data_IF_794977980947
#
_entry.id   IF_794977980947
#
_cell.length_a   1.000
_cell.length_b   1.000
_cell.length_c   1.000
_cell.angle_alpha   90.00
_cell.angle_beta   90.00
_cell.angle_gamma   90.00
#
_symmetry.space_group_name_H-M   'P 1'
#
loop_
_entity.id
_entity.type
_entity.pdbx_description
1 polymer ?
#
# COMPACT_ATOMS: atom_id res chain seq x y z
N UNK A 1 -47.22 33.41 33.88
CA UNK A 1 -48.52 34.68 34.04
C UNK A 1 -48.96 33.86 32.33
N UNK A 2 -50.29 33.18 32.45
CA UNK A 2 -51.33 33.41 31.58
C UNK A 2 -51.51 32.88 29.89
N UNK A 3 -51.66 32.20 28.82
CA UNK A 3 -52.93 31.89 28.23
C UNK A 3 -52.94 32.71 27.06
N UNK A 4 -53.12 32.79 26.26
CA UNK A 4 -53.95 31.92 25.54
C UNK A 4 -54.24 31.76 23.50
N UNK A 5 -54.27 30.64 23.05
CA UNK A 5 -55.46 30.38 22.56
C UNK A 5 -56.37 30.99 21.89
N UNK A 6 -56.91 30.84 20.50
CA UNK A 6 -57.87 30.97 20.11
C UNK A 6 -58.70 31.65 18.34
N UNK A 7 -58.10 30.80 17.48
CA UNK A 7 -59.33 30.19 16.67
C UNK A 7 -60.01 31.10 15.31
N UNK A 8 -61.03 30.18 14.41
CA UNK A 8 -61.39 30.50 13.39
C UNK A 8 -60.88 30.70 12.16
N UNK A 9 -61.73 30.36 11.19
CA UNK A 9 -63.09 29.68 10.76
C UNK A 9 -63.12 29.30 9.44
N UNK A 10 -64.16 28.11 9.18
CA UNK A 10 -64.66 27.62 8.14
C UNK A 10 -64.77 28.77 7.01
N UNK A 11 -64.95 28.21 5.23
CA UNK A 11 -66.34 27.54 4.80
C UNK A 11 -65.81 27.41 3.37
N UNK A 12 -66.67 26.17 3.30
CA UNK A 12 -66.60 24.98 2.39
C UNK A 12 -67.79 25.49 1.05
N UNK A 13 -67.30 25.43 -0.28
CA UNK A 13 -68.62 25.79 -1.09
C UNK A 13 -68.04 23.97 -1.99
N UNK A 14 -69.03 23.41 -2.17
CA UNK A 14 -69.37 22.28 -2.96
C UNK A 14 -70.49 22.27 -3.87
N UNK A 15 -71.23 21.51 -4.65
CA UNK A 15 -71.87 21.64 -5.61
C UNK A 15 -72.20 21.98 -6.72
N UNK A 16 -72.34 21.28 -7.76
CA UNK A 16 -72.95 19.86 -8.84
C UNK A 16 -72.51 19.91 -9.86
N UNK A 17 -72.78 18.63 -11.31
CA UNK A 17 -73.27 17.54 -10.74
C UNK A 17 -73.33 17.19 -12.59
N UNK A 18 -73.13 15.46 -12.36
CA UNK A 18 -74.38 14.53 -12.99
C UNK A 18 -74.27 14.90 -14.73
N UNK A 19 -74.39 13.83 -15.65
CA UNK A 19 -75.07 12.29 -15.30
C UNK A 19 -74.58 11.50 -16.54
N UNK A 20 -75.02 9.68 -16.31
CA UNK A 20 -75.32 9.07 -16.92
C UNK A 20 -74.10 8.40 -18.35
N UNK A 21 -73.82 7.50 -18.52
CA UNK A 21 -74.69 5.71 -18.43
C UNK A 21 -74.43 4.98 -19.63
N UNK A 22 -74.01 3.67 -20.26
CA UNK A 22 -74.25 3.23 -20.41
C UNK A 22 -73.18 1.92 -20.90
N UNK A 23 -73.09 0.58 -20.19
CA UNK A 23 -73.37 -0.21 -19.98
C UNK A 23 -73.38 -1.58 -21.10
N UNK A 24 -72.52 -2.41 -21.33
CA UNK A 24 -73.12 -4.06 -21.37
C UNK A 24 -72.03 -5.01 -21.94
N UNK A 25 -71.85 -6.41 -21.18
CA UNK A 25 -71.38 -7.10 -21.85
C UNK A 25 -70.17 -7.65 -23.01
N UNK A 26 -69.49 -8.54 -22.76
CA UNK A 26 -69.22 -10.12 -22.87
C UNK A 26 -68.29 -10.69 -22.49
N UNK A 27 -68.75 -11.58 -21.28
CA UNK A 27 -67.75 -13.06 -20.75
C UNK A 27 -67.41 -13.89 -21.61
N UNK A 28 -66.78 -14.39 -21.92
CA UNK A 28 -66.07 -16.24 -22.13
C UNK A 28 -66.08 -16.57 -23.66
N UNK A 29 -64.32 -16.73 -23.82
CA UNK A 29 -64.46 -18.08 -25.02
C UNK A 29 -62.95 -18.65 -23.77
N UNK A 30 -62.90 -19.62 -23.45
CA UNK A 30 -61.92 -20.69 -22.73
C UNK A 30 -61.73 -21.89 -23.41
N UNK A 31 -60.12 -22.20 -23.33
CA UNK A 31 -59.82 -23.35 -23.51
C UNK A 31 -59.41 -23.51 -25.42
N UNK A 32 -58.12 -24.02 -25.40
CA UNK A 32 -57.54 -24.88 -25.91
C UNK A 32 -56.23 -24.90 -25.42
N UNK A 33 -55.85 -26.33 -24.99
CA UNK A 33 -54.40 -26.56 -23.95
C UNK A 33 -53.45 -26.20 -24.65
N UNK A 34 -52.05 -25.73 -24.15
CA UNK A 34 -50.49 -26.25 -24.51
C UNK A 34 -49.66 -25.99 -23.19
N UNK A 35 -49.43 -27.68 -22.95
CA UNK A 35 -48.38 -27.76 -21.66
C UNK A 35 -47.12 -26.75 -21.78
N UNK A 36 -47.14 -26.45 -20.52
CA UNK A 36 -45.68 -26.05 -20.35
C UNK A 36 -45.81 -25.88 -18.69
N UNK A 37 -44.88 -26.84 -17.78
CA UNK A 37 -44.61 -26.66 -16.46
C UNK A 37 -44.68 -25.47 -15.47
N UNK A 38 -44.99 -25.15 -14.67
CA UNK A 38 -45.03 -24.25 -13.78
C UNK A 38 -43.55 -24.60 -13.09
N UNK A 39 -42.61 -24.00 -12.27
CA UNK A 39 -42.19 -23.74 -11.17
C UNK A 39 -41.81 -22.08 -10.78
N UNK A 40 -42.32 -21.30 -9.80
CA UNK A 40 -42.56 -20.48 -9.35
C UNK A 40 -41.33 -20.56 -8.05
N UNK A 41 -40.21 -20.26 -7.88
CA UNK A 41 -39.28 -20.07 -6.39
C UNK A 41 -38.74 -19.02 -6.79
N UNK A 42 -39.09 -17.56 -5.70
CA UNK A 42 -38.44 -16.67 -4.96
C UNK A 42 -36.94 -17.09 -4.93
N UNK A 43 -36.85 -15.67 -4.26
CA UNK A 43 -35.52 -15.13 -3.34
C UNK A 43 -34.36 -14.77 -4.60
N UNK A 44 -34.25 -14.12 -5.53
CA UNK A 44 -32.86 -13.18 -5.83
C UNK A 44 -32.36 -12.31 -4.36
N UNK A 45 -31.16 -12.71 -3.64
CA UNK A 45 -30.54 -12.38 -3.37
C UNK A 45 -29.89 -11.34 -4.06
N UNK A 46 -29.50 -9.97 -4.49
CA UNK A 46 -28.65 -9.21 -5.42
C UNK A 46 -27.02 -9.59 -4.86
N UNK A 47 -26.92 -10.37 -5.77
CA UNK A 47 -25.21 -11.00 -5.80
C UNK A 47 -24.73 -9.56 -6.46
N UNK A 48 -23.88 -8.79 -5.75
CA UNK A 48 -23.21 -8.12 -6.20
C UNK A 48 -22.36 -8.60 -7.09
N UNK A 49 -22.75 -8.22 -8.97
CA UNK A 49 -21.85 -8.65 -9.29
C UNK A 49 -20.95 -7.96 -10.12
N UNK A 50 -19.79 -8.43 -8.72
CA UNK A 50 -18.62 -7.67 -9.21
C UNK A 50 -18.28 -8.03 -10.33
N UNK A 51 -17.99 -7.13 -11.32
CA UNK A 51 -17.07 -7.05 -12.46
C UNK A 51 -15.88 -6.82 -12.75
N UNK A 52 -14.94 -7.66 -12.83
CA UNK A 52 -13.87 -7.62 -13.33
C UNK A 52 -13.51 -6.59 -14.00
N UNK A 53 -12.34 -5.41 -13.33
CA UNK A 53 -13.00 -4.21 -14.22
C UNK A 53 -11.23 -4.34 -15.38
N UNK A 54 -11.06 -5.44 -15.94
CA UNK A 54 -10.20 -5.78 -16.99
C UNK A 54 -9.28 -4.86 -17.57
N UNK A 55 -9.90 -3.29 -17.65
CA UNK A 55 -8.96 -2.39 -18.04
C UNK A 55 -8.21 -1.49 -17.41
N UNK A 56 -8.51 -2.12 -15.75
CA UNK A 56 -7.95 -1.27 -14.88
C UNK A 56 -6.92 -2.28 -14.04
N UNK A 57 -5.97 -1.47 -13.41
CA UNK A 57 -5.05 -2.43 -12.44
C UNK A 57 -4.92 -1.39 -11.27
N UNK A 58 -5.53 -1.47 -10.12
CA UNK A 58 -5.01 -1.09 -8.97
C UNK A 58 -3.67 -1.67 -8.20
N UNK A 59 -2.87 -0.76 -8.48
CA UNK A 59 -0.85 -0.70 -7.93
C UNK A 59 -1.58 -0.37 -6.59
N UNK A 60 -1.28 -1.17 -5.25
CA UNK A 60 -0.88 -0.56 -3.83
C UNK A 60 0.83 -0.79 -3.22
N UNK A 61 1.42 0.63 -3.13
CA UNK A 61 2.28 0.70 -3.16
C UNK A 61 2.96 1.43 -1.79
N UNK A 62 4.37 1.07 -1.32
CA UNK A 62 4.39 2.03 -0.09
C UNK A 62 5.08 3.39 -0.97
N UNK A 63 4.97 4.57 0.05
CA UNK A 63 5.04 6.02 -0.42
C UNK A 63 6.23 6.05 -0.53
N UNK A 64 7.32 5.34 0.08
CA UNK A 64 9.21 5.35 -0.35
C UNK A 64 9.39 4.50 -1.80
N UNK A 65 8.39 3.85 -2.20
CA UNK A 65 8.85 2.81 -3.81
C UNK A 65 8.21 4.52 -5.07
N UNK A 66 6.89 4.78 -4.12
CA UNK A 66 6.95 5.78 -5.32
C UNK A 66 7.85 7.01 -5.12
N UNK A 67 8.24 7.64 -4.02
CA UNK A 67 9.62 8.37 -3.81
C UNK A 67 10.26 8.41 -4.25
N UNK A 68 10.94 6.92 -3.86
CA UNK A 68 12.09 6.97 -5.20
C UNK A 68 12.51 7.21 -6.54
N UNK A 69 11.56 7.45 -7.04
CA UNK A 69 11.14 7.74 -8.45
C UNK A 69 11.11 6.55 -9.75
N UNK A 70 11.42 5.26 -9.32
CA UNK A 70 11.46 4.22 -10.20
C UNK A 70 10.45 3.51 -10.80
N UNK A 71 8.77 4.05 -10.02
CA UNK A 71 7.68 3.52 -10.51
C UNK A 71 7.32 4.68 -12.08
N UNK A 72 7.71 5.86 -11.72
CA UNK A 72 7.46 6.85 -12.60
C UNK A 72 8.12 6.77 -13.79
N UNK A 73 9.78 6.52 -13.34
CA UNK A 73 10.27 6.78 -14.49
C UNK A 73 11.00 5.10 -15.45
N UNK A 74 10.79 4.04 -14.82
CA UNK A 74 10.94 2.95 -15.59
C UNK A 74 9.42 2.14 -15.42
N UNK A 75 9.15 1.63 -14.25
CA UNK A 75 7.86 0.61 -14.17
C UNK A 75 6.45 0.58 -15.38
N UNK A 76 6.42 1.87 -14.54
CA UNK A 76 4.65 2.55 -15.29
C UNK A 76 4.35 3.19 -16.55
N UNK A 77 6.04 2.90 -17.20
CA UNK A 77 6.37 3.83 -18.70
C UNK A 77 6.44 2.48 -19.51
N UNK A 78 7.30 1.50 -19.18
CA UNK A 78 7.36 -0.05 -20.01
C UNK A 78 6.15 -0.87 -19.80
N UNK A 79 5.63 -0.41 -18.76
CA UNK A 79 3.61 -0.97 -18.28
C UNK A 79 2.92 -0.72 -19.27
N UNK A 80 2.63 0.66 -19.53
CA UNK A 80 1.90 1.34 -20.49
C UNK A 80 2.06 1.13 -21.87
N UNK A 81 3.81 0.87 -22.26
CA UNK A 81 4.14 0.61 -23.59
C UNK A 81 3.64 -1.08 -23.78
N UNK A 82 3.37 -1.69 -22.63
CA UNK A 82 3.07 -3.26 -22.90
C UNK A 82 2.11 -3.84 -23.09
N UNK A 83 1.23 -2.91 -22.18
CA UNK A 83 -0.49 -3.14 -22.14
C UNK A 83 -1.29 -1.84 -21.96
N UNK A 84 -0.86 -1.26 -23.09
CA UNK A 84 -1.98 0.01 -23.25
C UNK A 84 -3.05 -0.14 -22.87
N UNK A 85 -3.87 -1.17 -23.11
CA UNK A 85 -5.32 -1.11 -22.82
C UNK A 85 -5.51 -1.15 -21.15
N UNK A 86 -4.56 -1.09 -20.05
CA UNK A 86 -4.58 -1.22 -18.67
C UNK A 86 -4.32 0.07 -18.15
N UNK A 87 -5.36 0.51 -17.65
CA UNK A 87 -4.81 1.94 -17.05
C UNK A 87 -4.50 1.47 -15.52
N UNK A 88 -3.21 1.72 -14.88
CA UNK A 88 -2.93 1.52 -13.33
C UNK A 88 -3.36 2.87 -12.99
N UNK A 89 -3.77 2.45 -11.50
CA UNK A 89 -3.74 3.55 -10.71
C UNK A 89 -3.29 2.97 -9.73
N UNK A 90 -2.17 4.11 -9.18
CA UNK A 90 -0.85 3.88 -8.02
C UNK A 90 -1.98 4.40 -6.97
N UNK A 91 -1.73 3.87 -5.61
CA UNK A 91 -1.98 4.67 -4.38
C UNK A 91 -1.29 3.93 -3.73
N UNK A 92 -0.25 4.89 -3.12
CA UNK A 92 1.00 4.80 -2.57
C UNK A 92 0.61 5.40 -0.97
N UNK A 93 0.58 3.99 -0.15
CA UNK A 93 0.61 4.21 1.45
C UNK A 93 1.37 3.95 2.06
N UNK A 94 1.00 3.00 3.88
CA UNK A 94 2.52 2.85 4.45
C UNK A 94 2.30 0.94 4.10
N UNK A 95 2.95 0.10 4.22
CA UNK A 95 3.25 -1.20 4.04
C UNK A 95 1.79 -1.91 4.70
N UNK A 96 2.26 -1.48 5.77
CA UNK A 96 0.67 -1.97 6.98
C UNK A 96 -0.92 -1.77 6.22
N UNK A 97 -0.77 -0.64 5.57
CA UNK A 97 -1.60 -0.09 4.98
C UNK A 97 -2.09 -0.73 3.56
N UNK A 98 -1.30 -0.83 2.98
CA UNK A 98 -1.22 -1.44 1.06
C UNK A 98 -1.11 -3.05 1.44
N UNK A 99 -1.04 -3.62 2.73
CA UNK A 99 -1.24 -5.39 2.90
C UNK A 99 -2.77 -4.73 3.18
N UNK A 100 -3.53 -4.41 4.76
CA UNK A 100 -4.78 -4.17 4.64
C UNK A 100 -5.58 -3.53 2.90
N UNK A 101 -5.51 -3.28 2.60
CA UNK A 101 -5.68 -2.93 1.17
C UNK A 101 -6.47 -4.33 0.10
N UNK A 102 -5.05 -5.32 0.39
CA UNK A 102 -4.66 -6.57 -0.21
C UNK A 102 -5.87 -6.99 0.36
N UNK A 103 -5.91 -7.55 1.68
CA UNK A 103 -6.84 -8.19 2.08
C UNK A 103 -7.94 -8.17 1.96
N UNK A 104 -8.51 -6.50 1.53
CA UNK A 104 -10.10 -6.15 1.95
C UNK A 104 -10.47 -6.63 -0.03
N UNK A 105 -9.26 -6.52 -0.88
CA UNK A 105 -9.60 -6.81 -2.00
C UNK A 105 -9.55 -5.41 -3.31
N UNK A 106 -9.17 -4.12 -2.07
CA UNK A 106 -9.39 -3.31 -2.81
C UNK A 106 -8.04 -2.71 -3.41
N UNK A 107 -6.81 -3.86 -3.81
CA UNK A 107 -6.11 -3.24 -4.89
C UNK A 107 -5.44 -5.03 -5.41
N UNK A 108 -4.88 -5.15 -6.67
CA UNK A 108 -5.64 -6.19 -7.88
C UNK A 108 -3.49 -6.58 -7.16
N UNK A 109 -2.94 -5.55 -7.10
CA UNK A 109 -1.11 -6.36 -6.95
C UNK A 109 -1.05 -5.03 -6.37
N UNK A 110 0.27 -5.63 -5.28
CA UNK A 110 0.93 -5.03 -4.05
C UNK A 110 3.06 -4.95 -4.78
N UNK A 111 2.79 -3.99 -4.22
CA UNK A 111 4.25 -3.65 -4.19
C UNK A 111 5.16 -2.89 -3.06
N UNK A 112 5.94 -4.21 -1.77
CA UNK A 112 6.01 -4.12 -0.68
C UNK A 112 7.18 -4.38 -0.37
N UNK A 113 8.06 -3.93 1.02
CA UNK A 113 8.93 -4.04 1.54
C UNK A 113 8.84 -4.76 2.94
N UNK A 114 7.84 -5.56 3.14
CA UNK A 114 7.61 -6.26 4.64
C UNK A 114 7.85 -7.49 4.56
N UNK A 115 8.88 -8.31 4.62
CA UNK A 115 9.05 -9.90 4.57
C UNK A 115 7.62 -10.46 5.57
N UNK A 116 8.04 -10.30 6.52
CA UNK A 116 6.84 -10.89 8.01
C UNK A 116 5.46 -11.07 7.29
N UNK A 117 5.14 -9.60 7.03
CA UNK A 117 4.01 -9.21 6.52
C UNK A 117 3.56 -9.84 5.38
N UNK A 118 4.26 -10.10 4.31
CA UNK A 118 4.25 -10.78 3.22
C UNK A 118 4.18 -12.12 3.42
N UNK A 119 4.61 -12.86 3.97
CA UNK A 119 4.88 -14.43 4.97
C UNK A 119 3.33 -14.08 5.24
N UNK A 120 2.78 -13.66 6.45
CA UNK A 120 1.87 -13.73 6.74
C UNK A 120 0.20 -13.38 5.88
N UNK A 121 0.24 -12.73 5.15
CA UNK A 121 -0.27 -12.54 3.88
C UNK A 121 -0.47 -13.77 3.40
N UNK A 122 0.06 -14.37 2.47
CA UNK A 122 0.10 -15.56 1.89
C UNK A 122 0.03 -16.58 2.44
N UNK A 123 0.18 -16.52 3.91
CA UNK A 123 -0.06 -17.83 4.12
C UNK A 123 -1.30 -17.75 5.05
N UNK A 124 -2.59 -16.66 4.98
CA UNK A 124 -3.71 -16.24 5.14
C UNK A 124 -4.21 -16.60 3.57
N UNK A 125 -4.03 -17.13 2.59
CA UNK A 125 -4.24 -17.25 1.31
C UNK A 125 -5.06 -15.90 0.83
N UNK A 126 -4.43 -14.38 1.32
CA UNK A 126 -4.44 -12.90 0.95
C UNK A 126 -3.68 -13.26 -0.70
N UNK A 127 -3.00 -13.75 -1.08
CA UNK A 127 -1.90 -13.52 -2.01
C UNK A 127 -2.20 -15.08 -2.91
N UNK A 128 -1.63 -14.84 -4.11
CA UNK A 128 -1.97 -16.29 -4.88
C UNK A 128 -0.16 -16.66 -5.46
N UNK A 129 0.20 -15.26 -5.54
CA UNK A 129 1.97 -15.26 -6.00
C UNK A 129 2.78 -14.18 -5.02
N UNK A 130 3.75 -14.83 -4.56
CA UNK A 130 4.63 -13.44 -4.08
C UNK A 130 5.95 -13.61 -5.11
N UNK A 131 6.50 -12.58 -5.42
CA UNK A 131 7.93 -13.08 -6.65
C UNK A 131 8.76 -11.74 -5.80
N UNK A 132 10.53 -11.84 -5.94
CA UNK A 132 10.95 -11.08 -5.62
C UNK A 132 11.41 -10.08 -6.46
N UNK A 133 11.15 -8.71 -6.26
CA UNK A 133 11.48 -7.40 -7.36
C UNK A 133 13.38 -7.41 -7.39
N UNK A 134 13.53 -6.37 -6.06
CA UNK A 134 14.40 -5.85 -6.09
C UNK A 134 15.10 -6.08 -4.61
N UNK A 135 16.40 -5.53 -4.26
CA UNK A 135 16.71 -5.20 -3.06
C UNK A 135 17.54 -4.03 -3.11
N UNK A 136 17.38 -2.91 -1.96
CA UNK A 136 18.23 -2.04 -1.47
C UNK A 136 18.41 -2.27 -0.07
N UNK A 137 19.22 -0.94 0.61
CA UNK A 137 19.69 -0.86 1.95
C UNK A 137 19.04 -0.24 3.23
N UNK A 138 18.84 -0.09 4.14
CA UNK A 138 18.69 0.83 5.39
C UNK A 138 20.32 1.28 5.58
N UNK A 139 19.75 2.33 5.80
CA UNK A 139 21.27 2.97 6.41
C UNK A 139 21.09 3.28 7.80
N UNK A 140 21.86 3.34 8.88
CA UNK A 140 22.03 4.38 9.75
C UNK A 140 22.63 5.76 10.02
N UNK A 141 22.17 6.19 9.74
CA UNK A 141 22.68 8.25 9.85
C UNK A 141 22.95 8.79 11.01
N UNK A 142 23.89 9.57 10.83
CA UNK A 142 23.46 10.12 12.06
C UNK A 142 24.89 11.80 11.67
N UNK A 143 25.27 12.13 12.68
CA UNK A 143 26.48 13.40 12.88
C UNK A 143 27.35 12.60 12.07
N UNK A 144 28.64 13.71 11.73
CA UNK A 144 29.89 13.34 11.67
C UNK A 144 31.04 12.68 12.22
N UNK A 145 30.61 13.63 13.62
CA UNK A 145 31.16 13.10 14.62
C UNK A 145 31.19 11.87 15.19
N UNK A 146 30.30 11.14 15.02
CA UNK A 146 29.88 9.73 15.63
C UNK A 146 29.86 9.99 17.26
N UNK A 147 29.41 10.51 18.13
CA UNK A 147 28.99 10.41 19.30
C UNK A 147 28.82 8.97 19.95
N UNK A 148 28.34 8.19 19.61
CA UNK A 148 27.91 6.90 19.66
C UNK A 148 28.85 5.85 18.93
N UNK A 149 30.11 5.91 18.23
CA UNK A 149 30.65 4.68 17.33
C UNK A 149 30.74 4.23 16.55
N UNK A 150 28.84 4.44 16.10
CA UNK A 150 28.60 3.48 14.98
C UNK A 150 29.16 3.21 13.78
N UNK A 151 30.26 3.70 13.39
CA UNK A 151 31.25 3.66 11.81
C UNK A 151 31.76 2.82 12.59
N UNK A 152 32.58 2.39 13.74
CA UNK A 152 33.29 1.55 13.97
C UNK A 152 32.17 0.06 14.53
N UNK A 153 30.95 -0.06 14.10
CA UNK A 153 30.86 -1.32 14.41
C UNK A 153 30.54 -2.15 13.08
N UNK A 154 30.49 -3.66 13.46
CA UNK A 154 30.14 -4.42 12.20
C UNK A 154 28.88 -4.91 12.11
N UNK A 155 27.88 -5.05 12.59
CA UNK A 155 26.20 -4.76 12.54
C UNK A 155 25.54 -3.76 13.05
N UNK A 156 24.52 -3.70 11.81
CA UNK A 156 23.41 -2.43 12.78
C UNK A 156 22.53 -2.99 13.81
N UNK A 157 22.99 -4.63 14.61
CA UNK A 157 22.48 -4.83 15.91
C UNK A 157 24.00 -4.43 16.91
N UNK A 158 25.01 -4.16 16.66
CA UNK A 158 25.98 -3.96 17.35
C UNK A 158 25.82 -2.19 17.49
N UNK A 159 25.76 -1.69 15.96
CA UNK A 159 25.25 0.19 16.22
C UNK A 159 23.85 0.45 16.80
N UNK A 160 23.28 -0.53 17.15
CA UNK A 160 21.88 -0.10 18.35
C UNK A 160 22.64 -0.34 18.94
N UNK A 161 23.14 -1.10 19.57
CA UNK A 161 23.60 -1.14 21.33
C UNK A 161 24.08 -0.11 21.32
N UNK A 162 25.85 0.34 20.43
CA UNK A 162 26.40 1.57 21.07
C UNK A 162 25.51 3.09 20.93
N UNK A 163 24.44 2.94 19.90
CA UNK A 163 23.42 4.19 20.21
C UNK A 163 23.21 4.11 21.64
N UNK A 164 22.24 2.80 22.30
CA UNK A 164 21.67 2.62 23.31
C UNK A 164 22.86 3.35 24.66
N UNK A 165 24.02 2.71 24.21
CA UNK A 165 24.78 2.87 25.83
C UNK A 165 25.35 4.12 25.50
N UNK A 166 25.05 5.00 24.35
CA UNK A 166 25.91 6.39 24.83
C UNK A 166 24.44 7.60 24.79
N UNK A 167 23.46 6.97 24.67
CA UNK A 167 22.35 7.98 24.50
C UNK A 167 22.19 9.29 23.82
N UNK A 168 22.66 9.38 22.60
CA UNK A 168 22.69 10.37 22.16
C UNK A 168 20.96 10.00 21.53
N UNK A 169 20.74 11.63 20.99
CA UNK A 169 19.04 11.34 20.48
C UNK A 169 19.17 10.49 18.92
N UNK A 170 17.95 9.77 19.17
CA UNK A 170 17.56 8.53 18.08
C UNK A 170 16.04 9.16 17.75
N UNK A 171 16.02 9.60 16.32
CA UNK A 171 14.73 10.47 15.75
C UNK A 171 14.33 8.77 14.98
N UNK A 172 12.78 8.01 15.55
CA UNK A 172 12.08 7.40 15.46
C UNK A 172 10.85 8.13 14.52
N UNK A 173 10.72 7.20 13.38
CA UNK A 173 9.21 7.59 12.64
C UNK A 173 8.41 7.47 13.26
N UNK A 174 7.92 6.23 14.35
CA UNK A 174 6.91 6.08 14.89
C UNK A 174 5.80 6.67 14.15
N UNK A 175 5.51 5.60 12.91
CA UNK A 175 4.66 5.34 12.45
C UNK A 175 3.78 4.10 12.04
N UNK A 176 4.21 3.22 11.95
CA UNK A 176 4.09 2.02 11.80
C UNK A 176 4.69 1.60 10.11
N UNK A 177 5.14 2.33 9.65
CA UNK A 177 5.50 1.66 8.73
C UNK A 177 6.89 0.69 8.39
N UNK A 178 6.88 0.13 6.97
CA UNK A 178 8.29 -0.62 7.10
C UNK A 178 9.33 -0.55 7.81
N UNK A 179 9.67 0.80 7.84
CA UNK A 179 11.10 1.71 7.89
C UNK A 179 11.02 1.47 9.50
N UNK A 180 9.98 1.90 10.34
CA UNK A 180 9.83 1.59 11.57
C UNK A 180 9.52 0.26 12.38
N UNK A 181 8.96 -0.41 11.81
CA UNK A 181 8.85 -2.04 11.84
C UNK A 181 10.33 -2.66 12.07
N UNK A 182 11.31 -2.26 10.59
CA UNK A 182 12.63 -2.15 10.86
C UNK A 182 13.21 -2.04 11.69
N UNK A 183 13.09 -0.62 12.14
CA UNK A 183 13.90 -0.36 12.90
C UNK A 183 13.73 -1.01 14.67
N UNK A 184 12.35 -0.97 14.88
CA UNK A 184 11.69 -1.79 15.96
C UNK A 184 12.93 -3.57 15.97
N UNK A 185 12.74 -3.77 14.95
CA UNK A 185 12.94 -5.43 15.10
C UNK A 185 14.73 -5.30 15.12
N UNK A 186 15.44 -3.88 14.97
CA UNK A 186 16.68 -3.98 15.03
C UNK A 186 16.81 -3.42 16.71
N UNK A 187 16.18 -2.56 17.31
CA UNK A 187 16.16 -2.53 18.83
C UNK A 187 15.80 -3.76 19.68
N UNK A 188 14.84 -4.91 19.13
CA UNK A 188 14.37 -6.22 19.53
C UNK A 188 15.77 -7.27 19.53
N UNK A 189 16.41 -7.19 18.17
CA UNK A 189 18.18 -7.59 17.87
C UNK A 189 18.76 -7.09 18.67
N UNK A 190 18.73 -6.12 19.16
CA UNK A 190 20.16 -5.79 20.55
C UNK A 190 19.48 -5.95 21.47
N UNK A 191 18.69 -6.29 22.25
CA UNK A 191 17.63 -6.79 23.18
C UNK A 191 17.99 -5.39 24.06
N UNK A 192 17.44 -4.19 23.24
CA UNK A 192 17.19 -3.02 23.79
C UNK A 192 15.72 -2.12 23.87
N UNK A 193 14.74 -1.74 24.92
CA UNK A 193 13.82 -1.31 24.64
C UNK A 193 13.86 0.15 24.40
N UNK A 194 13.96 1.16 23.48
CA UNK A 194 14.54 2.81 23.64
C UNK A 194 13.35 3.15 24.05
N UNK A 195 13.54 4.19 25.15
CA UNK A 195 12.92 4.79 25.94
C UNK A 195 13.67 6.10 26.30
N UNK A 196 12.88 7.21 27.16
CA UNK A 196 13.63 7.94 27.77
C UNK A 196 13.81 9.20 26.43
N UNK A 197 14.53 10.24 27.18
CA UNK A 197 14.36 11.73 26.11
C UNK A 197 15.59 11.81 24.93
N UNK A 198 15.91 10.32 24.78
CA UNK A 198 16.58 10.48 23.94
C UNK A 198 16.21 9.56 22.63
N UNK A 199 15.13 9.20 22.73
CA UNK A 199 14.35 8.23 22.00
C UNK A 199 13.04 9.23 21.82
N UNK A 200 12.88 9.67 20.44
CA UNK A 200 11.60 10.08 20.06
C UNK A 200 11.02 10.14 18.51
N UNK A 201 9.69 9.85 18.96
CA UNK A 201 9.03 9.51 17.59
C UNK A 201 8.43 10.83 17.16
N UNK A 202 8.48 10.69 15.49
CA UNK A 202 7.87 11.81 14.85
C UNK A 202 6.47 11.72 14.72
N UNK A 203 5.97 10.14 14.46
CA UNK A 203 4.07 10.03 13.94
C UNK A 203 4.63 10.76 12.53
N UNK A 204 5.53 10.47 11.92
CA UNK A 204 5.98 11.64 10.55
C UNK A 204 6.56 10.72 9.30
N UNK A 205 6.86 11.28 7.67
CA UNK A 205 7.49 10.11 6.73
C UNK A 205 8.74 10.19 7.11
N UNK A 206 9.81 9.40 6.18
CA UNK A 206 11.06 9.59 6.04
C UNK A 206 11.88 10.81 5.63
N UNK A 207 11.41 11.60 4.61
CA UNK A 207 11.84 12.70 4.88
C UNK A 207 11.90 14.26 6.04
N UNK A 208 10.99 14.00 6.67
CA UNK A 208 10.60 14.84 7.58
C UNK A 208 11.23 14.09 8.84
N UNK A 209 11.00 13.27 8.98
CA UNK A 209 12.26 12.43 10.19
C UNK A 209 13.64 12.81 9.75
N UNK A 210 14.33 12.79 8.80
CA UNK A 210 15.44 12.74 8.79
C UNK A 210 15.75 14.33 8.30
N UNK A 211 14.77 15.68 8.13
CA UNK A 211 15.18 16.70 8.45
C UNK A 211 15.27 17.19 10.06
N UNK A 212 14.29 16.65 10.80
CA UNK A 212 14.08 16.57 12.11
C UNK A 212 16.12 15.60 12.71
N UNK A 213 16.02 14.96 12.24
CA UNK A 213 17.50 14.09 12.74
C UNK A 213 18.42 15.25 12.61
N UNK A 214 18.49 15.80 11.57
CA UNK A 214 19.64 16.77 10.68
C UNK A 214 19.22 17.35 11.91
N UNK A 215 17.99 18.54 11.56
CA UNK A 215 17.99 20.14 12.72
C UNK A 215 18.65 19.53 14.37
N UNK A 216 18.46 18.30 14.71
CA UNK A 216 18.82 17.97 16.13
C UNK A 216 20.85 17.68 16.14
N UNK A 217 20.45 17.00 15.24
CA UNK A 217 21.90 16.15 15.31
C UNK A 217 21.80 14.83 15.77
N UNK A 218 20.53 14.21 15.46
CA UNK A 218 20.36 13.27 15.76
C UNK A 218 20.47 11.99 14.83
N UNK A 219 20.52 10.15 15.71
CA UNK A 219 20.88 9.52 14.62
C UNK A 219 19.10 8.88 14.10
N UNK A 220 19.40 8.09 12.91
CA UNK A 220 18.05 7.69 12.69
C UNK A 220 18.39 6.63 11.61
N UNK A 221 17.47 5.65 11.68
CA UNK A 221 17.65 4.51 10.15
C UNK A 221 16.58 5.00 8.92
N UNK A 222 17.43 4.79 7.95
CA UNK A 222 16.13 5.57 6.55
C UNK A 222 16.69 4.69 5.82
N UNK A 223 15.46 4.32 4.81
CA UNK A 223 15.81 3.80 3.32
C UNK A 223 17.14 4.47 2.86
N UNK A 224 18.22 3.75 2.04
CA UNK A 224 19.11 4.15 1.24
C UNK A 224 18.72 5.30 0.71
N UNK A 225 17.76 4.68 -0.46
CA UNK A 225 16.94 6.00 -1.72
C UNK A 225 16.65 7.21 -0.65
N UNK A 226 15.83 7.70 -0.24
CA UNK A 226 15.26 8.25 0.30
C UNK A 226 16.72 9.51 1.55
N UNK A 227 17.49 8.76 1.81
CA UNK A 227 18.89 9.29 2.39
C UNK A 227 19.59 10.11 0.87
N UNK A 228 19.91 9.28 -0.04
CA UNK A 228 20.39 9.93 -1.18
C UNK A 228 19.70 11.05 -2.05
N UNK A 229 18.54 10.63 -1.98
CA UNK A 229 17.55 11.74 -2.78
C UNK A 229 17.94 13.31 -1.81
N UNK A 230 18.06 13.26 -0.46
CA UNK A 230 18.56 14.47 0.55
C UNK A 230 19.93 14.38 0.66
N UNK A 231 20.75 13.99 0.02
CA UNK A 231 21.82 13.89 0.74
C UNK A 231 22.68 15.56 0.63
N UNK A 232 22.45 16.37 -0.65
CA UNK A 232 22.88 17.10 -0.35
C UNK A 232 22.47 18.70 0.22
N UNK A 233 21.45 18.32 1.14
CA UNK A 233 20.23 19.33 1.86
C UNK A 233 20.64 18.52 3.43
N UNK A 234 21.61 17.64 3.70
CA UNK A 234 21.48 16.70 5.55
C UNK A 234 23.33 17.45 5.43
N UNK A 235 23.50 17.62 7.04
CA UNK A 235 24.87 17.37 7.45
C UNK A 235 25.01 16.04 7.92
N UNK A 236 24.04 15.28 7.99
CA UNK A 236 23.70 13.80 8.77
C UNK A 236 25.30 12.86 7.78
N UNK A 237 25.32 11.99 7.76
CA UNK A 237 26.73 11.17 7.43
C UNK A 237 26.21 9.41 7.37
N UNK A 238 26.06 8.61 6.40
CA UNK A 238 25.77 7.14 6.60
C UNK A 238 27.20 6.35 7.20
N UNK A 239 26.44 6.00 8.53
CA UNK A 239 27.56 5.34 9.41
C UNK A 239 27.72 3.97 9.61
N UNK A 240 26.53 3.04 8.68
CA UNK A 240 26.84 1.65 8.42
C UNK A 240 27.64 1.40 7.04
N UNK A 241 28.05 0.33 7.43
CA UNK A 241 27.89 -0.32 5.92
C UNK A 241 27.03 -1.42 5.78
N UNK A 242 26.61 -1.57 3.96
CA UNK A 242 25.89 -2.32 3.69
C UNK A 242 25.85 -4.14 4.04
N UNK A 243 25.08 -4.62 5.15
CA UNK A 243 24.52 -5.46 5.60
C UNK A 243 23.17 -6.45 5.28
N UNK A 244 23.52 -7.83 5.47
CA UNK A 244 22.23 -8.64 5.29
C UNK A 244 20.97 -8.38 6.70
N UNK A 245 21.31 -7.60 7.46
CA UNK A 245 20.25 -7.11 8.75
C UNK A 245 20.24 -5.68 8.52
N UNK A 246 20.83 -5.03 7.34
CA UNK A 246 20.20 -3.69 6.80
C UNK A 246 19.20 -4.29 5.39
N UNK A 247 19.59 -5.13 4.61
CA UNK A 247 18.72 -5.67 3.47
C UNK A 247 17.51 -5.36 3.72
N UNK A 248 16.67 -4.60 2.70
CA UNK A 248 15.33 -4.39 2.45
C UNK A 248 14.78 -5.06 0.62
N UNK A 249 13.98 -5.82 1.26
CA UNK A 249 13.63 -6.86 0.31
C UNK A 249 12.03 -6.16 -0.49
N UNK A 250 12.28 -5.84 -1.52
CA UNK A 250 10.74 -5.64 -2.25
C UNK A 250 10.38 -7.08 -2.98
N UNK A 251 8.81 -6.66 -3.04
CA UNK A 251 8.14 -7.97 -3.81
C UNK A 251 7.14 -7.68 -4.38
N UNK A 252 6.50 -8.79 -5.24
CA UNK A 252 5.36 -8.06 -5.78
C UNK A 252 4.19 -9.04 -5.27
N UNK A 253 3.38 -8.95 -5.27
CA UNK A 253 2.12 -9.99 -4.62
C UNK A 253 0.68 -9.75 -5.15
N UNK A 254 0.72 -10.70 -5.81
CA UNK A 254 -0.96 -10.96 -6.96
C UNK A 254 -2.10 -11.03 -5.30
N UNK A 255 -3.11 -10.22 -5.51
CA UNK A 255 -4.08 -10.45 -4.27
C UNK A 255 -5.31 -12.02 -5.24
N UNK A 256 -5.35 -12.27 -4.21
CA UNK A 256 -6.37 -14.03 -4.55
C UNK A 256 -7.87 -13.38 -4.81
N UNK A 257 -8.28 -13.25 -6.39
CA UNK A 257 -9.01 -13.18 -7.11
C UNK A 257 -10.26 -14.36 -6.46
N UNK A 258 -9.94 -15.78 -6.35
CA UNK A 258 -10.95 -16.56 -5.34
C UNK A 258 -11.38 -15.72 -3.70
N UNK A 259 -10.83 -15.15 -3.35
CA UNK A 259 -11.61 -14.08 -1.78
C UNK A 259 -12.08 -12.84 -2.33
N UNK A 260 -11.77 -12.19 -3.71
CA UNK A 260 -11.83 -10.88 -4.42
C UNK A 260 -12.05 -10.93 -5.39
N UNK A 261 -13.47 -11.78 -6.17
CA UNK A 261 -14.01 -11.73 -7.50
C UNK A 261 -13.87 -10.40 -8.49
N UNK A 262 -13.38 -9.13 -7.85
CA UNK A 262 -13.45 -7.82 -8.28
C UNK A 262 -11.97 -7.65 -8.82
N UNK A 263 -11.38 -8.54 -8.73
CA UNK A 263 -9.46 -8.10 -8.63
C UNK A 263 -9.30 -8.52 -9.92
N UNK A 264 -8.39 -7.54 -10.87
CA UNK A 264 -7.85 -7.89 -12.05
C UNK A 264 -6.26 -8.92 -11.58
N UNK A 265 -6.78 -9.91 -11.64
CA UNK A 265 -5.44 -11.11 -11.35
C UNK A 265 -4.52 -10.90 -12.81
N UNK A 266 -5.49 -11.22 -13.70
CA UNK A 266 -4.68 -11.17 -14.95
C UNK A 266 -3.75 -9.92 -15.27
N UNK A 267 -4.78 -9.09 -14.57
CA UNK A 267 -3.74 -7.64 -15.15
C UNK A 267 -2.27 -7.54 -14.08
N UNK A 268 -2.93 -8.07 -13.02
CA UNK A 268 -1.51 -7.84 -11.96
C UNK A 268 -0.48 -9.08 -12.41
N UNK A 269 -0.70 -10.36 -12.93
CA UNK A 269 0.26 -11.42 -13.42
C UNK A 269 0.80 -10.71 -14.70
N UNK A 270 0.35 -9.96 -15.25
CA UNK A 270 1.40 -9.32 -16.43
C UNK A 270 2.08 -7.98 -15.73
N UNK A 271 1.42 -7.49 -14.53
CA UNK A 271 2.41 -6.95 -14.29
C UNK A 271 3.43 -7.49 -13.03
N UNK A 272 3.54 -8.44 -12.72
CA UNK A 272 4.56 -8.82 -11.76
C UNK A 272 5.85 -9.64 -12.73
N UNK A 273 4.91 -9.94 -14.36
CA UNK A 273 6.44 -10.85 -14.64
C UNK A 273 7.01 -9.71 -15.54
N UNK A 274 6.49 -8.49 -15.50
CA UNK A 274 7.26 -6.86 -16.36
C UNK A 274 8.30 -7.20 -15.47
N UNK A 275 8.13 -6.76 -14.05
CA UNK A 275 8.78 -6.60 -12.73
C UNK A 275 10.13 -7.34 -12.87
N UNK A 276 9.80 -8.89 -12.95
CA UNK A 276 10.74 -9.75 -13.01
C UNK A 276 11.44 -9.97 -14.55
N UNK A 277 11.07 -9.17 -15.71
CA UNK A 277 11.74 -9.72 -17.11
C UNK A 277 12.93 -8.90 -16.83
N UNK A 278 13.49 -9.12 -17.77
CA UNK A 278 15.17 -8.85 -17.90
C UNK A 278 15.22 -7.44 -18.42
N UNK A 279 14.14 -6.74 -18.79
CA UNK A 279 13.91 -5.23 -19.37
C UNK A 279 14.05 -4.46 -18.09
N UNK A 280 13.15 -4.89 -16.96
CA UNK A 280 13.24 -3.71 -15.40
C UNK A 280 14.32 -4.56 -14.73
N UNK A 281 14.66 -5.99 -14.83
CA UNK A 281 16.27 -5.74 -14.10
C UNK A 281 17.12 -5.80 -14.52
N UNK A 282 17.46 -5.39 -15.84
CA UNK A 282 18.65 -4.59 -16.01
C UNK A 282 18.37 -2.96 -16.09
N UNK A 283 16.92 -2.31 -15.81
CA UNK A 283 17.21 -1.20 -15.64
C UNK A 283 17.42 -0.97 -14.09
N UNK A 284 16.91 -1.84 -13.21
CA UNK A 284 16.94 -2.28 -11.84
C UNK A 284 18.22 -1.32 -11.61
N UNK A 285 19.59 -2.29 -12.47
CA UNK A 285 21.25 -2.27 -12.21
C UNK A 285 21.45 -1.04 -12.49
N UNK A 286 21.00 -0.59 -13.38
CA UNK A 286 21.59 1.02 -13.54
C UNK A 286 20.73 2.51 -13.03
N UNK A 287 19.38 1.93 -12.60
CA UNK A 287 19.04 2.92 -11.47
C UNK A 287 19.56 3.47 -10.73
N UNK A 288 19.41 5.22 -10.72
CA UNK A 288 20.16 6.02 -9.71
C UNK A 288 21.63 5.86 -9.83
N UNK A 289 22.50 5.70 -10.61
CA UNK A 289 23.79 5.40 -10.69
C UNK A 289 24.68 6.42 -11.10
N UNK A 290 23.96 7.53 -12.46
CA UNK A 290 24.33 8.86 -12.84
C UNK A 290 24.51 9.75 -11.74
N UNK A 291 23.38 9.48 -10.76
CA UNK A 291 23.70 10.73 -9.95
C UNK A 291 23.83 10.44 -8.83
N UNK A 292 23.74 9.47 -8.05
CA UNK A 292 24.43 8.89 -6.62
C UNK A 292 25.58 7.96 -7.14
N UNK A 293 26.52 7.99 -8.28
CA UNK A 293 27.50 6.98 -8.32
C UNK A 293 27.36 5.71 -8.03
N UNK A 294 26.11 5.10 -7.99
CA UNK A 294 26.27 3.49 -7.80
C UNK A 294 24.48 3.40 -7.64
N UNK A 295 24.21 1.88 -8.14
CA UNK A 295 22.93 1.30 -8.60
C UNK A 295 21.78 2.02 -7.18
N UNK A 296 21.17 2.51 -7.09
CA UNK A 296 20.18 2.34 -5.78
C UNK A 296 19.31 1.46 -5.64
N UNK A 297 19.04 0.30 -6.45
CA UNK A 297 18.62 -1.01 -6.00
C UNK A 297 19.63 -2.58 -6.91
N UNK A 298 19.82 -3.04 -6.45
CA UNK A 298 19.97 -4.11 -6.60
C UNK A 298 18.82 -5.07 -7.51
N UNK A 299 19.14 -5.55 -8.83
CA UNK A 299 17.84 -6.73 -8.81
C UNK A 299 17.67 -7.76 -8.37
N UNK A 300 16.67 -8.53 -8.35
CA UNK A 300 16.82 -9.58 -6.96
C UNK A 300 15.49 -11.00 -7.50
N UNK A 301 15.35 -10.63 -8.94
CA UNK A 301 14.40 -11.79 -9.67
C UNK A 301 14.95 -12.95 -10.08
N UNK A 302 16.12 -13.21 -10.14
CA UNK A 302 16.66 -14.34 -9.88
C UNK A 302 17.07 -15.07 -8.91
N UNK A 303 16.46 -14.75 -7.61
CA UNK A 303 16.66 -15.60 -6.67
C UNK A 303 15.34 -16.54 -6.07
N UNK A 304 15.07 -16.75 -7.21
CA UNK A 304 13.68 -18.18 -7.28
C UNK A 304 14.19 -18.80 -8.59
N UNK A 305 15.27 -19.57 -8.24
CA UNK A 305 15.74 -20.23 -9.23
C UNK A 305 17.48 -21.01 -9.23
N UNK A 306 18.01 -20.78 -7.69
CA UNK A 306 18.94 -21.59 -7.44
C UNK A 306 18.83 -22.53 -6.15
#
# INVERSE_FOLDING_TARGET
MRQAVGTTGRSRWSVAAATLIFVACTLAAVLVAGCGSEADEGGGEAASNGQVKAHQLILATTTSVKDSGLLDDVVLPAFNEAQPQIEVKLVAVGSGEAMSMGERGEADVLVVHSPEAEEAFMAEDHGTLRLPVARNYFAIVGPADDPAGVADTESATDAMTAIAGAEPLFVSRGDDSGTNVKELGLWEAAGVEPSGDWYIETGQGMGETLRIANEKQGYTLTDLGTYLAAEDDLDLVVLTKESDDLANYYSVIIVNQNLHPTVNAAGAEQFADLLVSRQIQDALADYGSEELGRPLFAPNAGALGQ
#
